data_IF_202551825857
#
_entry.id   IF_202551825857
#
_cell.length_a   1.000
_cell.length_b   1.000
_cell.length_c   1.000
_cell.angle_alpha   90.00
_cell.angle_beta   90.00
_cell.angle_gamma   90.00
#
_symmetry.space_group_name_H-M   'P 1'
#
loop_
_entity.id
_entity.type
_entity.pdbx_description
1 polymer ?
#
# COMPACT_ATOMS: atom_id res chain seq x y z
N UNK A 1 -235.96 21.67 -2.41
CA UNK A 1 -235.24 22.94 -1.29
C UNK A 1 -234.20 21.51 -0.50
N UNK A 2 -233.30 21.21 -1.74
CA UNK A 2 -233.02 19.30 -1.54
C UNK A 2 -231.60 19.00 -1.51
N UNK A 3 -230.66 20.35 -0.45
CA UNK A 3 -229.33 19.81 -1.06
C UNK A 3 -228.03 18.61 -0.40
N UNK A 4 -228.23 18.68 0.89
CA UNK A 4 -227.48 17.39 1.23
C UNK A 4 -227.45 16.24 1.06
N UNK A 5 -228.88 15.55 0.73
CA UNK A 5 -229.04 14.31 0.01
C UNK A 5 -228.50 14.34 -1.11
N UNK A 6 -228.68 15.01 -1.87
CA UNK A 6 -228.37 15.04 -3.41
C UNK A 6 -226.85 14.46 -3.73
N UNK A 7 -225.46 15.19 -2.71
CA UNK A 7 -224.17 14.95 -2.65
C UNK A 7 -223.98 13.56 -2.00
N UNK A 8 -224.53 13.43 -0.80
CA UNK A 8 -224.41 11.73 -0.36
C UNK A 8 -224.89 10.77 -1.51
N UNK A 9 -226.23 10.89 -1.98
CA UNK A 9 -225.94 9.82 -3.12
C UNK A 9 -225.47 10.00 -4.51
N UNK A 10 -224.83 11.21 -4.83
CA UNK A 10 -223.73 11.56 -5.64
C UNK A 10 -222.45 10.53 -5.78
N UNK A 11 -222.02 10.79 -4.18
CA UNK A 11 -220.95 9.84 -3.84
C UNK A 11 -220.77 8.47 -3.59
N UNK A 12 -222.36 7.89 -3.11
CA UNK A 12 -222.74 6.47 -3.04
C UNK A 12 -222.47 6.07 -4.66
N UNK A 13 -223.15 6.98 -5.09
CA UNK A 13 -223.44 6.32 -6.94
C UNK A 13 -221.83 6.37 -7.62
N UNK A 14 -221.24 7.23 -7.23
CA UNK A 14 -219.78 7.43 -7.79
C UNK A 14 -218.98 6.32 -7.05
N UNK A 15 -218.98 5.83 -5.59
CA UNK A 15 -218.18 4.53 -5.21
C UNK A 15 -218.75 3.35 -5.38
N UNK A 16 -220.44 3.31 -5.70
CA UNK A 16 -220.85 1.98 -6.04
C UNK A 16 -220.80 1.53 -7.59
N UNK A 17 -220.65 3.03 -8.51
CA UNK A 17 -220.02 2.57 -9.43
C UNK A 17 -218.54 2.22 -9.72
N UNK A 18 -217.48 2.94 -9.18
CA UNK A 18 -216.26 2.46 -9.03
C UNK A 18 -215.87 1.25 -8.36
N UNK A 19 -216.85 0.46 -7.59
CA UNK A 19 -216.91 -0.91 -7.33
C UNK A 19 -217.55 -1.78 -8.55
N UNK A 20 -218.35 -1.47 -8.86
CA UNK A 20 -219.19 -1.84 -10.10
C UNK A 20 -218.34 -1.98 -11.12
N UNK A 21 -217.37 -0.92 -11.52
CA UNK A 21 -216.63 -0.83 -13.13
C UNK A 21 -215.34 -1.79 -11.81
N UNK A 22 -214.57 -1.86 -11.27
CA UNK A 22 -213.95 -2.56 -10.56
C UNK A 22 -214.07 -3.59 -10.67
N UNK A 23 -214.88 -4.31 -9.59
CA UNK A 23 -215.98 -5.32 -10.15
C UNK A 23 -215.74 -6.48 -11.42
N UNK A 24 -216.49 -5.81 -12.41
CA UNK A 24 -216.36 -5.76 -13.37
C UNK A 24 -215.04 -6.12 -14.50
N UNK A 25 -213.96 -5.10 -14.37
CA UNK A 25 -212.76 -5.38 -14.45
C UNK A 25 -212.17 -6.19 -13.99
N UNK A 26 -212.51 -6.74 -12.93
CA UNK A 26 -212.20 -8.03 -12.36
C UNK A 26 -212.81 -9.23 -12.89
N UNK A 27 -213.85 -8.98 -12.63
CA UNK A 27 -214.74 -10.28 -13.16
C UNK A 27 -214.27 -10.83 -14.53
N UNK A 28 -214.18 -9.90 -15.74
CA UNK A 28 -213.51 -10.31 -16.61
C UNK A 28 -212.06 -10.62 -16.67
N UNK A 29 -211.39 -10.27 -15.97
CA UNK A 29 -210.09 -11.25 -15.49
C UNK A 29 -209.89 -12.14 -14.86
N UNK A 30 -211.43 -12.68 -14.28
CA UNK A 30 -211.58 -13.66 -12.53
C UNK A 30 -212.11 -14.92 -13.70
N UNK A 31 -212.95 -14.54 -14.93
CA UNK A 31 -213.85 -15.77 -15.85
C UNK A 31 -212.88 -15.80 -17.19
N UNK A 32 -211.81 -14.96 -17.54
CA UNK A 32 -211.14 -15.68 -18.66
C UNK A 32 -210.19 -16.94 -17.76
N UNK A 33 -209.96 -17.69 -17.79
CA UNK A 33 -209.43 -18.94 -17.56
C UNK A 33 -207.76 -18.98 -17.90
N UNK A 34 -207.53 -18.08 -19.33
CA UNK A 34 -206.33 -17.45 -19.54
C UNK A 34 -205.60 -16.74 -19.24
N UNK A 35 -206.29 -15.51 -18.41
CA UNK A 35 -205.04 -14.67 -17.73
C UNK A 35 -205.14 -15.02 -15.94
N UNK A 36 -206.25 -15.94 -15.47
CA UNK A 36 -205.89 -16.46 -14.30
C UNK A 36 -205.13 -17.48 -14.32
N UNK A 37 -204.75 -18.14 -15.21
CA UNK A 37 -203.63 -19.27 -14.96
C UNK A 37 -202.31 -18.96 -15.46
N UNK A 38 -202.48 -18.00 -16.60
CA UNK A 38 -201.02 -16.93 -17.11
C UNK A 38 -200.73 -15.82 -17.34
N UNK A 39 -201.54 -15.20 -16.20
CA UNK A 39 -201.85 -13.64 -16.47
C UNK A 39 -200.51 -13.23 -16.33
N UNK A 40 -199.90 -12.32 -17.08
CA UNK A 40 -198.39 -11.76 -16.94
C UNK A 40 -198.69 -10.19 -17.99
N UNK A 41 -198.28 -9.73 -16.73
CA UNK A 41 -197.92 -7.74 -17.19
C UNK A 41 -197.31 -7.71 -18.28
N UNK A 42 -197.38 -7.72 -19.49
CA UNK A 42 -196.14 -7.77 -20.65
C UNK A 42 -195.37 -6.43 -20.97
N UNK A 43 -196.28 -5.27 -20.52
CA UNK A 43 -195.53 -4.20 -20.48
C UNK A 43 -195.15 -3.74 -19.20
N UNK A 44 -195.30 -4.20 -18.41
CA UNK A 44 -194.25 -3.92 -16.92
C UNK A 44 -192.65 -4.76 -17.42
N UNK A 45 -193.24 -6.45 -17.81
CA UNK A 45 -192.04 -6.92 -17.61
C UNK A 45 -190.97 -5.88 -19.30
N UNK A 46 -191.45 -6.06 -20.27
CA UNK A 46 -190.92 -5.05 -21.73
C UNK A 46 -190.37 -3.94 -21.13
N UNK A 47 -190.86 -2.89 -19.87
CA UNK A 47 -190.44 -2.00 -18.94
C UNK A 47 -188.64 -2.15 -18.18
N UNK A 48 -188.99 -3.34 -17.36
CA UNK A 48 -187.72 -3.82 -17.03
C UNK A 48 -186.82 -4.31 -17.35
N UNK A 49 -186.82 -5.13 -18.82
CA UNK A 49 -186.19 -5.55 -19.98
C UNK A 49 -185.87 -4.33 -20.21
N UNK A 50 -186.01 -3.09 -20.57
CA UNK A 50 -185.46 -1.98 -21.14
C UNK A 50 -184.60 -1.27 -20.01
N UNK A 51 -185.13 -1.42 -18.86
CA UNK A 51 -184.06 -0.99 -17.62
C UNK A 51 -182.88 -1.63 -17.57
N UNK A 52 -183.26 -2.79 -17.50
CA UNK A 52 -181.94 -3.74 -17.44
C UNK A 52 -180.67 -4.12 -18.81
N UNK A 53 -181.30 -3.46 -19.75
CA UNK A 53 -180.83 -3.14 -21.03
C UNK A 53 -180.32 -1.47 -20.80
N UNK A 54 -180.48 -1.06 -20.13
CA UNK A 54 -179.88 0.31 -20.18
C UNK A 54 -179.25 -0.05 -19.27
N UNK A 55 -178.93 -0.23 -18.30
CA UNK A 55 -178.03 -0.69 -16.82
C UNK A 55 -176.96 -1.50 -18.00
N UNK A 56 -177.00 -2.54 -18.38
CA UNK A 56 -176.59 -3.49 -18.99
C UNK A 56 -175.29 -2.35 -20.12
N UNK A 57 -176.13 -1.59 -20.82
CA UNK A 57 -175.38 -0.84 -21.96
C UNK A 57 -174.37 0.72 -20.84
N UNK A 58 -174.90 0.69 -19.93
CA UNK A 58 -174.45 1.88 -19.28
C UNK A 58 -172.74 1.18 -18.57
N UNK A 59 -172.93 0.35 -18.11
CA UNK A 59 -172.06 -0.68 -17.51
C UNK A 59 -170.91 -0.90 -18.61
N UNK A 60 -171.43 -1.28 -19.86
CA UNK A 60 -170.81 -1.55 -20.81
C UNK A 60 -169.92 -0.61 -20.82
N UNK A 61 -170.64 0.41 -21.84
CA UNK A 61 -169.79 2.01 -21.89
C UNK A 61 -168.85 2.62 -20.55
N UNK A 62 -169.08 1.91 -19.66
CA UNK A 62 -168.41 2.51 -18.17
C UNK A 62 -166.46 1.49 -18.46
N UNK A 63 -167.19 0.56 -18.28
CA UNK A 63 -166.49 -0.73 -18.85
C UNK A 63 -165.76 -0.31 -19.93
N UNK A 64 -166.26 0.22 -20.91
CA UNK A 64 -165.16 0.22 -22.50
C UNK A 64 -164.27 1.52 -21.64
N UNK A 65 -164.84 2.55 -21.49
CA UNK A 65 -163.69 3.34 -20.69
C UNK A 65 -162.55 3.41 -20.19
N UNK A 66 -162.84 2.54 -19.21
CA UNK A 66 -161.96 1.60 -18.24
C UNK A 66 -160.82 0.77 -19.20
N UNK A 67 -161.19 0.39 -20.42
CA UNK A 67 -160.89 -0.47 -21.07
C UNK A 67 -159.78 0.39 -21.89
N UNK A 68 -160.34 1.76 -22.22
CA UNK A 68 -159.68 2.68 -23.28
C UNK A 68 -158.79 3.50 -22.50
N UNK A 69 -158.79 3.86 -21.20
CA UNK A 69 -157.73 4.47 -19.98
C UNK A 69 -156.80 3.38 -19.62
N UNK A 70 -157.01 2.14 -19.38
CA UNK A 70 -156.17 1.29 -19.53
C UNK A 70 -155.04 0.82 -20.92
N UNK A 71 -155.70 1.03 -22.21
CA UNK A 71 -154.89 0.58 -22.98
C UNK A 71 -154.11 2.41 -23.07
N UNK A 72 -154.39 3.18 -22.78
CA UNK A 72 -153.43 4.39 -22.72
C UNK A 72 -152.96 4.54 -21.56
N UNK A 73 -152.38 3.99 -20.41
CA UNK A 73 -151.31 3.67 -19.69
C UNK A 73 -150.62 2.80 -20.04
N UNK A 74 -151.35 1.74 -20.49
CA UNK A 74 -150.56 0.61 -20.90
C UNK A 74 -149.06 1.24 -22.51
N UNK A 75 -149.95 1.92 -23.00
CA UNK A 75 -149.16 2.85 -23.94
C UNK A 75 -148.18 3.98 -23.18
N UNK A 76 -148.27 4.57 -22.45
CA UNK A 76 -147.98 5.39 -21.80
C UNK A 76 -146.73 5.05 -21.10
N UNK A 77 -146.61 3.46 -20.20
CA UNK A 77 -146.15 2.92 -19.68
C UNK A 77 -144.71 1.96 -20.66
N UNK A 78 -144.90 1.65 -21.42
CA UNK A 78 -144.35 1.41 -23.22
C UNK A 78 -143.40 2.33 -23.46
N UNK A 79 -143.63 3.32 -23.57
CA UNK A 79 -142.60 4.56 -23.54
C UNK A 79 -141.84 4.84 -22.61
N UNK A 80 -142.44 4.92 -21.98
CA UNK A 80 -142.08 5.19 -20.27
C UNK A 80 -140.70 4.37 -20.32
N UNK A 81 -140.78 3.26 -20.67
CA UNK A 81 -140.04 1.92 -20.87
C UNK A 81 -138.83 1.96 -22.01
N UNK A 82 -139.33 2.23 -23.08
CA UNK A 82 -138.59 2.64 -23.99
C UNK A 82 -137.59 3.91 -23.78
N UNK A 83 -137.81 4.51 -23.31
CA UNK A 83 -137.22 5.65 -22.83
C UNK A 83 -136.16 5.44 -21.39
N UNK A 84 -136.34 4.71 -20.88
CA UNK A 84 -135.80 4.00 -19.52
C UNK A 84 -134.59 3.67 -20.31
N UNK A 85 -134.88 2.93 -21.20
CA UNK A 85 -133.91 1.69 -21.96
C UNK A 85 -133.03 2.27 -22.67
N UNK A 86 -133.33 3.19 -23.37
CA UNK A 86 -132.46 4.82 -23.92
C UNK A 86 -131.26 5.66 -22.59
N UNK A 87 -132.13 5.62 -21.91
CA UNK A 87 -131.22 6.86 -20.67
C UNK A 87 -130.39 5.81 -20.07
N UNK A 88 -130.39 4.13 -19.76
CA UNK A 88 -129.48 3.57 -19.20
C UNK A 88 -128.59 3.02 -20.19
N UNK A 89 -128.84 3.20 -21.81
CA UNK A 89 -128.05 2.99 -22.88
C UNK A 89 -126.72 3.64 -23.05
N UNK A 90 -127.34 5.36 -22.65
CA UNK A 90 -126.72 6.33 -22.81
C UNK A 90 -125.60 6.85 -21.30
N UNK A 91 -126.15 6.46 -20.62
CA UNK A 91 -125.37 6.15 -19.32
C UNK A 91 -124.18 5.33 -19.17
N UNK A 92 -124.79 3.82 -19.72
CA UNK A 92 -123.79 3.43 -19.69
C UNK A 92 -122.87 3.57 -21.33
N UNK A 93 -123.22 4.08 -22.54
CA UNK A 93 -122.36 4.74 -23.24
C UNK A 93 -121.43 5.24 -22.52
N UNK A 94 -121.59 6.75 -21.67
CA UNK A 94 -121.00 7.71 -21.00
C UNK A 94 -119.96 7.11 -20.17
N UNK A 95 -120.41 6.31 -19.27
CA UNK A 95 -119.54 5.16 -18.46
C UNK A 95 -118.26 4.71 -19.17
N UNK A 96 -118.17 4.08 -20.30
CA UNK A 96 -117.74 3.06 -21.31
C UNK A 96 -116.71 4.49 -21.58
N UNK A 97 -117.18 5.55 -22.12
CA UNK A 97 -116.44 6.32 -22.94
C UNK A 97 -115.69 7.39 -21.44
N UNK A 98 -116.04 7.44 -20.83
CA UNK A 98 -115.02 7.88 -19.53
C UNK A 98 -114.52 7.16 -19.14
N UNK A 99 -114.42 5.43 -18.49
CA UNK A 99 -113.52 4.45 -18.78
C UNK A 99 -112.51 4.63 -19.61
N UNK A 100 -112.81 4.18 -20.81
CA UNK A 100 -112.09 4.40 -22.10
C UNK A 100 -110.68 6.25 -21.94
N UNK A 101 -111.47 6.92 -21.85
CA UNK A 101 -110.48 8.20 -21.90
C UNK A 101 -109.94 8.66 -20.69
N UNK A 102 -110.28 8.26 -19.80
CA UNK A 102 -109.77 8.72 -18.69
C UNK A 102 -109.07 7.48 -17.78
N UNK A 103 -109.57 6.06 -17.60
CA UNK A 103 -109.21 5.08 -16.86
C UNK A 103 -107.94 4.43 -17.61
N UNK A 104 -107.51 4.77 -18.41
CA UNK A 104 -106.44 3.88 -19.23
C UNK A 104 -105.39 3.18 -18.15
N UNK A 105 -105.10 1.92 -18.34
CA UNK A 105 -103.72 1.77 -17.58
C UNK A 105 -102.50 2.74 -17.34
N UNK A 106 -102.27 2.95 -18.53
CA UNK A 106 -101.17 4.25 -18.90
C UNK A 106 -101.18 5.59 -18.07
N UNK A 107 -102.88 5.88 -17.34
CA UNK A 107 -102.55 6.99 -16.57
C UNK A 107 -102.76 6.70 -15.23
N UNK A 108 -102.38 5.62 -14.84
CA UNK A 108 -102.36 5.43 -13.31
C UNK A 108 -101.11 5.73 -13.28
N UNK A 109 -101.09 6.04 -11.50
CA UNK A 109 -99.61 7.04 -10.86
C UNK A 109 -98.86 5.89 -11.13
N UNK A 110 -98.84 4.75 -10.67
CA UNK A 110 -98.00 3.66 -10.88
C UNK A 110 -97.37 2.42 -11.80
N UNK A 111 -97.82 3.03 -13.05
CA UNK A 111 -97.93 2.53 -14.53
C UNK A 111 -96.23 2.36 -14.99
N UNK A 112 -95.57 3.58 -14.46
CA UNK A 112 -93.81 3.24 -14.38
C UNK A 112 -93.20 1.99 -13.69
N UNK A 113 -93.92 1.37 -13.02
CA UNK A 113 -93.20 0.37 -12.54
C UNK A 113 -94.33 -0.74 -12.94
N UNK A 114 -95.55 -0.69 -13.63
CA UNK A 114 -96.05 -2.08 -14.52
C UNK A 114 -95.81 -1.60 -15.76
N UNK A 115 -95.12 -1.33 -16.22
CA UNK A 115 -94.86 -1.14 -17.72
C UNK A 115 -94.29 -1.84 -18.38
N UNK A 116 -94.94 -2.92 -19.41
CA UNK A 116 -94.12 -4.08 -20.07
C UNK A 116 -93.13 -3.80 -20.65
N UNK A 117 -92.67 -2.42 -20.49
CA UNK A 117 -91.37 -1.99 -21.46
C UNK A 117 -91.19 -1.67 -20.91
N UNK A 118 -90.30 -1.49 -19.21
CA UNK A 118 -90.07 -0.38 -18.11
C UNK A 118 -88.24 -0.44 -18.63
N UNK A 119 -88.05 -2.14 -18.67
CA UNK A 119 -86.81 -2.24 -19.30
C UNK A 119 -85.87 -1.96 -20.34
N UNK A 120 -86.91 -1.24 -21.93
CA UNK A 120 -86.36 -1.26 -22.65
C UNK A 120 -86.35 0.51 -22.54
N UNK A 121 -87.00 0.83 -21.72
CA UNK A 121 -86.98 2.50 -21.43
C UNK A 121 -85.97 2.64 -20.99
N UNK A 122 -85.70 1.97 -19.69
CA UNK A 122 -84.62 2.22 -18.56
C UNK A 122 -83.43 2.51 -19.37
N UNK A 123 -82.28 3.51 -18.98
CA UNK A 123 -81.23 3.36 -19.52
C UNK A 123 -80.35 2.38 -18.36
N UNK A 124 -78.78 2.07 -18.93
CA UNK A 124 -78.13 1.42 -18.71
C UNK A 124 -77.46 2.22 -17.27
N UNK A 125 -77.14 1.20 -16.17
CA UNK A 125 -76.55 2.30 -14.96
C UNK A 125 -75.44 2.91 -15.07
N UNK A 126 -74.76 3.12 -15.95
CA UNK A 126 -73.20 3.32 -16.22
C UNK A 126 -73.83 3.64 -17.63
N UNK A 127 -73.33 4.93 -18.31
CA UNK A 127 -73.13 5.03 -19.74
C UNK A 127 -72.02 5.13 -20.77
N UNK A 128 -71.26 5.54 -19.79
CA UNK A 128 -69.76 5.96 -19.93
C UNK A 128 -68.98 6.49 -19.03
N UNK A 129 -67.52 5.96 -19.45
CA UNK A 129 -66.44 6.34 -18.21
C UNK A 129 -66.59 7.62 -17.57
N UNK A 130 -67.06 8.61 -18.09
CA UNK A 130 -67.18 9.77 -17.41
C UNK A 130 -69.01 10.49 -17.44
N UNK A 131 -69.43 9.24 -16.85
CA UNK A 131 -70.87 9.45 -16.73
C UNK A 131 -70.92 10.29 -15.54
N UNK A 132 -71.49 11.56 -15.35
CA UNK A 132 -71.68 12.24 -14.38
C UNK A 132 -72.98 11.92 -13.01
N UNK A 133 -73.52 10.92 -13.57
CA UNK A 133 -74.43 10.14 -12.49
C UNK A 133 -73.86 9.46 -11.44
N UNK A 134 -72.72 8.93 -11.77
CA UNK A 134 -71.97 7.90 -11.36
C UNK A 134 -71.34 8.43 -10.57
N UNK A 135 -71.68 8.93 -9.38
CA UNK A 135 -70.98 9.51 -8.49
C UNK A 135 -70.43 8.41 -7.26
N UNK A 136 -69.73 8.85 -6.09
CA UNK A 136 -68.80 7.77 -5.44
C UNK A 136 -69.89 6.74 -4.70
N UNK A 137 -71.19 7.40 -4.25
CA UNK A 137 -72.35 6.54 -3.68
C UNK A 137 -72.59 5.10 -4.31
N UNK A 138 -72.75 5.41 -5.68
CA UNK A 138 -73.45 4.99 -6.62
C UNK A 138 -73.21 3.51 -6.92
N UNK A 139 -71.33 3.14 -6.52
CA UNK A 139 -70.60 2.23 -6.31
C UNK A 139 -70.77 1.37 -8.15
N UNK A 140 -70.89 2.10 -9.34
CA UNK A 140 -70.89 1.85 -11.00
C UNK A 140 -69.02 2.17 -11.34
N UNK A 141 -68.52 3.07 -11.18
CA UNK A 141 -67.12 3.46 -10.92
C UNK A 141 -66.19 3.35 -9.91
N UNK A 142 -65.10 2.65 -9.58
CA UNK A 142 -63.86 2.51 -9.32
C UNK A 142 -62.81 3.30 -9.66
N UNK A 143 -62.42 3.60 -9.26
CA UNK A 143 -61.02 4.46 -9.50
C UNK A 143 -59.81 3.82 -9.76
N UNK A 144 -59.82 2.13 -8.65
CA UNK A 144 -59.08 1.04 -9.26
C UNK A 144 -59.11 0.39 -9.96
N UNK A 145 -59.89 0.74 -11.01
CA UNK A 145 -60.18 -0.35 -12.58
C UNK A 145 -59.02 0.25 -13.72
N UNK A 146 -58.58 0.99 -13.43
CA UNK A 146 -57.63 1.83 -13.87
C UNK A 146 -57.45 1.05 -15.35
N UNK A 147 -58.85 1.74 -16.49
CA UNK A 147 -58.72 1.84 -18.08
C UNK A 147 -57.83 1.89 -18.66
N UNK A 148 -56.55 2.34 -18.47
CA UNK A 148 -55.56 3.27 -19.03
C UNK A 148 -54.54 1.88 -18.60
N UNK A 149 -54.44 1.26 -18.17
CA UNK A 149 -53.61 0.23 -17.48
C UNK A 149 -52.44 -0.43 -18.42
N UNK A 150 -53.14 -0.77 -19.63
CA UNK A 150 -52.50 -1.09 -20.91
C UNK A 150 -51.41 -0.16 -21.33
N UNK A 151 -52.05 1.29 -21.39
CA UNK A 151 -50.94 2.45 -22.23
C UNK A 151 -50.42 2.62 -21.25
N UNK A 152 -50.28 2.41 -19.79
CA UNK A 152 -49.21 2.62 -18.65
C UNK A 152 -48.55 1.93 -18.76
N UNK A 153 -48.90 0.67 -18.71
CA UNK A 153 -47.25 -0.33 -18.80
C UNK A 153 -46.89 -0.42 -20.71
N UNK A 154 -47.16 0.29 -21.50
CA UNK A 154 -46.37 0.10 -22.51
C UNK A 154 -45.42 1.40 -22.14
N UNK A 155 -46.24 2.45 -21.95
CA UNK A 155 -45.19 3.69 -21.58
C UNK A 155 -44.12 3.69 -21.08
N UNK A 156 -44.07 2.41 -19.38
CA UNK A 156 -42.86 1.92 -18.87
C UNK A 156 -42.18 1.05 -19.42
N UNK A 157 -42.73 0.17 -19.68
CA UNK A 157 -41.79 0.06 -20.88
C UNK A 157 -41.11 0.40 -22.11
N UNK A 158 -41.25 1.45 -22.76
CA UNK A 158 -40.80 2.03 -23.44
C UNK A 158 -39.68 2.83 -22.49
N UNK A 159 -39.62 3.24 -21.46
CA UNK A 159 -38.89 4.28 -20.75
C UNK A 159 -38.00 3.00 -20.19
N UNK A 160 -38.42 2.20 -19.73
CA UNK A 160 -37.19 0.87 -18.82
C UNK A 160 -36.33 0.73 -20.70
N UNK A 161 -37.04 0.63 -21.80
CA UNK A 161 -36.08 -0.23 -22.81
C UNK A 161 -34.91 1.54 -23.09
N UNK A 162 -35.44 2.71 -23.21
CA UNK A 162 -34.47 3.43 -23.29
C UNK A 162 -33.70 3.95 -22.44
N UNK A 163 -34.14 3.61 -21.17
CA UNK A 163 -32.99 3.70 -19.81
C UNK A 163 -31.91 2.31 -20.02
N UNK A 164 -32.45 1.64 -20.05
CA UNK A 164 -31.35 0.43 -20.60
C UNK A 164 -30.18 0.14 -21.65
N UNK A 165 -31.33 1.00 -23.07
CA UNK A 165 -30.32 1.57 -24.28
C UNK A 165 -28.94 1.93 -23.62
N UNK A 166 -29.54 3.37 -22.98
CA UNK A 166 -28.71 4.71 -22.71
C UNK A 166 -27.46 4.27 -21.49
N UNK A 167 -27.59 3.27 -20.56
CA UNK A 167 -27.12 2.78 -19.47
C UNK A 167 -26.02 1.84 -20.32
N UNK A 168 -26.46 0.70 -21.16
CA UNK A 168 -25.53 0.56 -22.17
C UNK A 168 -24.78 0.77 -22.90
N UNK A 169 -24.96 1.92 -23.40
CA UNK A 169 -24.10 3.35 -24.73
C UNK A 169 -23.06 3.74 -23.52
N UNK A 170 -23.50 4.27 -21.98
CA UNK A 170 -22.63 4.91 -21.15
C UNK A 170 -21.39 3.86 -20.61
N UNK A 171 -22.17 2.81 -20.39
CA UNK A 171 -20.75 1.70 -20.32
C UNK A 171 -19.87 1.50 -21.16
N UNK A 172 -20.36 0.55 -22.29
CA UNK A 172 -19.74 0.72 -23.82
C UNK A 172 -18.53 2.02 -24.13
N UNK A 173 -19.40 3.40 -23.44
CA UNK A 173 -17.67 4.58 -24.11
C UNK A 173 -17.51 4.18 -22.76
N UNK A 174 -17.55 4.27 -21.79
CA UNK A 174 -16.30 4.18 -20.58
C UNK A 174 -15.58 2.84 -20.47
N UNK A 175 -16.03 1.93 -20.70
CA UNK A 175 -15.31 0.91 -21.32
C UNK A 175 -14.18 0.79 -22.42
N UNK A 176 -14.34 1.58 -23.32
CA UNK A 176 -13.81 2.30 -24.79
C UNK A 176 -13.02 3.47 -24.07
N UNK A 177 -12.84 4.49 -23.07
CA UNK A 177 -12.58 5.31 -22.68
C UNK A 177 -11.35 4.52 -21.59
N UNK A 178 -11.70 3.85 -20.77
CA UNK A 178 -10.78 2.97 -19.96
C UNK A 178 -9.43 2.28 -21.03
N UNK A 179 -10.37 1.40 -22.00
CA UNK A 179 -8.96 0.91 -22.67
C UNK A 179 -8.37 1.83 -23.49
N UNK A 180 -8.61 2.77 -23.66
CA UNK A 180 -7.97 4.22 -24.30
C UNK A 180 -6.93 4.86 -23.58
N UNK A 181 -7.45 4.48 -22.00
CA UNK A 181 -6.22 4.89 -20.96
C UNK A 181 -5.48 4.35 -20.62
N UNK A 182 -5.59 2.64 -20.66
CA UNK A 182 -4.62 1.78 -20.18
C UNK A 182 -3.76 1.33 -21.73
N UNK A 183 -4.37 1.14 -22.69
CA UNK A 183 -3.59 1.34 -24.16
C UNK A 183 -2.51 2.72 -23.90
N UNK A 184 -2.42 3.92 -23.30
CA UNK A 184 -1.62 5.09 -23.46
C UNK A 184 -1.06 4.46 -22.55
N UNK A 185 -1.51 4.15 -20.75
CA UNK A 185 -0.41 3.86 -19.98
C UNK A 185 0.82 2.83 -20.49
N UNK A 186 0.35 2.06 -20.46
CA UNK A 186 0.96 0.88 -21.94
C UNK A 186 2.26 1.28 -22.30
N UNK A 187 1.72 2.25 -23.63
CA UNK A 187 2.86 2.72 -24.30
C UNK A 187 3.70 3.72 -23.61
N UNK A 188 2.92 4.70 -22.86
CA UNK A 188 4.03 5.41 -21.86
C UNK A 188 4.88 4.58 -21.25
N UNK A 189 4.41 3.34 -20.41
CA UNK A 189 5.40 2.18 -19.63
C UNK A 189 6.71 1.73 -20.56
N UNK A 190 6.64 1.68 -21.63
CA UNK A 190 6.81 0.79 -22.65
C UNK A 190 8.40 2.18 -23.18
N UNK A 191 8.17 3.43 -23.11
CA UNK A 191 8.61 4.99 -23.58
C UNK A 191 9.29 4.78 -22.54
N UNK A 192 9.12 4.40 -21.13
CA UNK A 192 9.97 4.59 -20.11
C UNK A 192 11.07 3.88 -19.76
N UNK A 193 10.72 2.56 -20.03
CA UNK A 193 11.63 1.09 -20.38
C UNK A 193 12.48 1.76 -21.24
N UNK A 194 12.36 1.95 -22.12
CA UNK A 194 13.15 2.27 -23.37
C UNK A 194 14.01 3.64 -23.29
N UNK A 195 13.83 4.55 -22.70
CA UNK A 195 14.85 5.42 -22.20
C UNK A 195 15.25 4.77 -21.00
N UNK A 196 14.93 4.03 -20.02
CA UNK A 196 16.24 3.38 -18.86
C UNK A 196 16.75 2.70 -19.70
N UNK A 197 16.41 1.89 -20.06
CA UNK A 197 17.91 1.29 -21.18
C UNK A 197 18.69 2.21 -21.40
N UNK A 198 18.48 3.24 -22.27
CA UNK A 198 19.37 3.84 -23.27
C UNK A 198 20.12 4.56 -22.36
N UNK A 199 19.77 4.75 -21.35
CA UNK A 199 20.22 5.71 -20.05
C UNK A 199 21.20 4.90 -19.38
N UNK A 200 20.73 3.59 -19.27
CA UNK A 200 21.89 2.59 -18.66
C UNK A 200 22.81 2.15 -19.70
N UNK A 201 22.58 2.06 -20.76
CA UNK A 201 23.70 2.01 -21.90
C UNK A 201 24.58 3.13 -21.97
N UNK A 202 24.36 4.36 -22.07
CA UNK A 202 25.20 5.61 -22.54
C UNK A 202 25.87 5.60 -20.74
N UNK A 203 25.18 5.27 -19.32
CA UNK A 203 25.89 5.15 -18.04
C UNK A 203 27.54 4.32 -18.21
N UNK A 204 26.99 2.84 -18.68
CA UNK A 204 27.71 1.68 -19.01
C UNK A 204 28.93 2.31 -19.92
N UNK A 205 28.80 3.02 -21.31
CA UNK A 205 29.54 3.34 -22.09
C UNK A 205 30.83 4.58 -21.68
N UNK A 206 30.37 5.39 -20.34
CA UNK A 206 30.74 6.36 -20.17
C UNK A 206 31.58 6.02 -19.08
N UNK A 207 31.24 5.36 -17.94
CA UNK A 207 32.16 4.46 -17.04
C UNK A 207 32.91 3.37 -17.64
N UNK A 208 32.94 2.56 -18.92
CA UNK A 208 33.70 2.35 -19.58
C UNK A 208 35.06 2.78 -20.28
N UNK A 209 34.37 4.50 -20.50
CA UNK A 209 35.18 5.74 -20.84
C UNK A 209 36.39 5.95 -20.09
N UNK A 210 35.82 6.48 -18.60
CA UNK A 210 36.18 7.00 -17.69
C UNK A 210 37.37 5.90 -17.40
N UNK A 211 37.23 4.82 -17.16
CA UNK A 211 37.74 3.15 -16.89
C UNK A 211 39.23 3.76 -17.62
N UNK A 212 38.93 3.62 -19.22
CA UNK A 212 40.30 3.73 -20.37
C UNK A 212 40.82 4.49 -20.09
N UNK A 213 39.93 5.93 -19.91
CA UNK A 213 41.16 7.15 -19.74
C UNK A 213 41.91 7.31 -18.53
N UNK A 214 41.65 6.55 -17.45
CA UNK A 214 42.22 6.64 -16.12
C UNK A 214 43.53 5.46 -16.03
N UNK A 215 42.99 4.37 -17.11
CA UNK A 215 44.14 3.43 -17.20
C UNK A 215 44.80 3.92 -18.00
N UNK A 216 44.67 4.66 -18.48
CA UNK A 216 46.09 5.45 -19.65
C UNK A 216 46.56 6.21 -19.16
N UNK A 217 46.14 7.18 -18.40
CA UNK A 217 46.43 7.84 -17.22
C UNK A 217 47.25 7.06 -16.52
N UNK A 218 47.21 6.14 -16.01
CA UNK A 218 48.02 5.41 -14.84
C UNK A 218 49.09 4.54 -15.34
N UNK A 219 48.79 4.24 -16.54
CA UNK A 219 50.12 4.00 -17.38
C UNK A 219 50.88 5.33 -17.87
N UNK A 220 50.66 6.37 -18.21
CA UNK A 220 51.48 7.38 -18.70
C UNK A 220 52.54 7.59 -17.69
N UNK A 221 51.56 7.93 -16.22
CA UNK A 221 52.27 8.26 -14.74
C UNK A 221 53.33 6.93 -14.47
N UNK A 222 53.08 5.96 -14.80
CA UNK A 222 53.87 4.79 -14.16
C UNK A 222 55.19 4.62 -15.26
N UNK A 223 55.06 4.78 -16.45
CA UNK A 223 56.03 5.31 -17.50
C UNK A 223 57.21 6.54 -17.50
N UNK A 224 56.83 7.54 -16.80
CA UNK A 224 56.93 9.07 -15.69
C UNK A 224 58.06 8.71 -15.04
N UNK A 225 57.08 8.11 -13.97
CA UNK A 225 57.62 7.53 -12.80
C UNK A 225 59.43 6.56 -13.06
N UNK A 226 58.76 5.76 -13.49
CA UNK A 226 60.14 4.45 -14.64
C UNK A 226 61.33 5.48 -15.24
N UNK A 227 61.13 6.22 -16.20
CA UNK A 227 61.91 7.35 -16.21
C UNK A 227 62.58 8.24 -15.10
N UNK A 228 61.44 8.67 -14.64
CA UNK A 228 62.56 9.66 -13.68
C UNK A 228 63.29 8.62 -12.60
N UNK A 229 62.76 7.07 -11.97
CA UNK A 229 63.80 6.41 -10.75
C UNK A 229 64.98 6.18 -12.22
N UNK A 230 65.05 6.00 -13.54
CA UNK A 230 66.00 5.33 -14.51
C UNK A 230 67.22 6.55 -14.57
N UNK A 231 66.63 7.99 -14.46
CA UNK A 231 67.25 9.54 -14.38
C UNK A 231 67.94 9.82 -12.72
N UNK A 232 67.10 9.41 -12.00
CA UNK A 232 67.91 9.19 -10.57
C UNK A 232 68.60 8.40 -10.14
N UNK A 233 68.78 6.93 -10.85
CA UNK A 233 69.90 6.04 -10.79
C UNK A 233 71.02 6.65 -11.53
N UNK A 234 70.76 7.24 -12.65
CA UNK A 234 71.93 7.14 -13.69
C UNK A 234 72.58 8.42 -12.68
N UNK A 235 72.23 9.22 -12.34
CA UNK A 235 72.82 10.47 -11.45
C UNK A 235 73.62 10.37 -10.68
N UNK A 236 72.68 9.30 -9.60
CA UNK A 236 73.24 8.39 -8.17
C UNK A 236 74.19 7.57 -8.72
N UNK A 237 74.44 7.19 -9.84
CA UNK A 237 75.71 6.37 -10.32
C UNK A 237 76.54 7.36 -11.00
N UNK A 238 76.53 9.13 -11.12
CA UNK A 238 77.67 9.38 -11.18
C UNK A 238 78.49 9.86 -10.41
N UNK A 239 77.26 10.50 -9.14
CA UNK A 239 77.51 11.30 -7.83
C UNK A 239 78.53 10.26 -7.05
N UNK A 240 78.10 8.69 -7.34
CA UNK A 240 78.80 7.69 -6.50
C UNK A 240 80.54 7.21 -7.44
N UNK A 241 80.54 8.00 -8.64
CA UNK A 241 81.81 7.73 -9.27
C UNK A 241 82.40 9.11 -9.10
N UNK A 242 81.68 10.04 -8.92
CA UNK A 242 82.32 11.25 -8.92
C UNK A 242 82.99 11.24 -6.92
N UNK A 243 82.22 11.02 -6.19
CA UNK A 243 82.57 10.57 -4.78
C UNK A 243 83.94 9.40 -4.83
N UNK A 244 84.17 8.46 -5.53
CA UNK A 244 84.49 7.38 -5.67
C UNK A 244 86.41 8.70 -6.35
N UNK A 245 86.12 8.71 -7.26
CA UNK A 245 87.25 10.05 -8.30
C UNK A 245 87.87 10.40 -7.16
N UNK A 246 86.62 11.78 -6.25
CA UNK A 246 87.10 12.11 -5.51
C UNK A 246 87.83 11.71 -4.08
N UNK A 247 87.50 10.68 -3.63
CA UNK A 247 88.72 9.52 -2.53
C UNK A 247 89.33 8.82 -3.22
N UNK A 248 89.79 8.68 -4.11
CA UNK A 248 90.88 7.83 -4.74
C UNK A 248 92.13 9.19 -5.42
N UNK A 249 91.53 10.47 -5.77
CA UNK A 249 92.69 11.58 -5.97
C UNK A 249 92.58 12.12 -4.26
N UNK A 250 91.92 11.92 -3.54
CA UNK A 250 91.71 12.23 -2.18
C UNK A 250 92.98 12.02 -1.53
N UNK A 251 93.46 12.91 -0.70
CA UNK A 251 94.51 13.39 -0.07
C UNK A 251 95.28 12.23 0.83
N UNK A 252 94.21 11.55 1.66
CA UNK A 252 94.32 10.77 2.16
C UNK A 252 94.62 9.02 1.51
N UNK A 253 93.70 8.40 0.74
CA UNK A 253 94.03 7.11 -0.06
C UNK A 253 95.44 7.12 -1.01
N UNK A 254 96.02 8.59 -1.93
CA UNK A 254 96.60 8.56 -1.99
C UNK A 254 98.20 8.90 -1.23
N UNK A 255 97.64 8.98 0.25
CA UNK A 255 98.87 9.18 0.94
C UNK A 255 99.90 10.27 0.73
N UNK A 256 99.24 11.19 0.15
CA UNK A 256 99.93 12.64 -0.32
C UNK A 256 100.91 13.17 0.81
N UNK A 257 102.23 13.08 0.87
CA UNK A 257 103.39 13.34 1.50
C UNK A 257 103.83 14.89 2.02
N UNK A 258 102.76 15.61 1.06
CA UNK A 258 102.93 17.11 1.22
C UNK A 258 101.93 17.74 2.54
N UNK A 259 101.11 16.39 2.72
CA UNK A 259 100.37 16.98 3.76
C UNK A 259 100.78 17.04 5.24
N UNK A 260 102.18 16.37 5.14
CA UNK A 260 102.73 16.76 5.96
C UNK A 260 103.57 18.34 6.40
N UNK A 261 103.26 19.11 5.56
CA UNK A 261 103.86 20.13 5.43
C UNK A 261 103.30 20.96 6.54
N UNK A 262 103.97 22.06 7.44
CA UNK A 262 103.33 22.45 7.91
C UNK A 262 102.96 24.28 7.42
N UNK A 263 102.43 24.78 7.61
CA UNK A 263 101.85 26.54 7.10
C UNK A 263 102.67 27.08 7.49
N UNK A 264 103.27 26.73 8.66
CA UNK A 264 104.49 27.93 9.63
C UNK A 264 105.68 27.53 9.06
N UNK A 265 105.81 26.72 8.20
CA UNK A 265 107.45 26.78 7.23
C UNK A 265 107.98 25.37 6.89
N UNK A 266 108.83 25.23 6.04
CA UNK A 266 109.28 24.31 5.29
C UNK A 266 110.08 23.15 6.04
N UNK A 267 110.20 23.82 6.57
CA UNK A 267 111.18 22.96 8.12
C UNK A 267 110.78 22.58 9.33
N UNK A 268 109.00 22.87 9.52
CA UNK A 268 108.48 22.16 10.10
C UNK A 268 107.55 21.22 9.73
N UNK A 269 107.17 20.22 9.82
CA UNK A 269 106.01 19.04 10.01
C UNK A 269 105.29 19.03 10.93
N UNK A 270 103.75 18.81 10.43
CA UNK A 270 102.89 18.21 11.15
C UNK A 270 102.85 17.22 11.96
N UNK A 271 103.14 16.58 13.02
CA UNK A 271 103.62 15.65 13.38
C UNK A 271 102.68 14.29 13.25
N UNK A 272 101.18 14.57 13.26
CA UNK A 272 100.32 13.56 13.36
C UNK A 272 100.07 12.89 11.57
N UNK A 273 100.83 13.99 10.62
CA UNK A 273 100.66 13.59 9.56
C UNK A 273 102.31 13.16 8.92
N UNK A 274 102.83 13.13 9.43
CA UNK A 274 104.55 12.73 9.00
C UNK A 274 104.31 11.40 8.38
N UNK A 275 104.88 10.65 7.08
CA UNK A 275 104.57 9.60 6.36
C UNK A 275 106.36 9.52 6.49
N UNK A 276 107.58 9.58 7.45
CA UNK A 276 108.99 9.23 7.15
C UNK A 276 109.47 10.19 6.00
N UNK A 277 110.75 10.01 6.25
CA UNK A 277 111.40 10.85 5.21
C UNK A 277 111.29 10.93 3.98
N UNK A 278 111.45 12.02 2.99
CA UNK A 278 111.20 12.00 1.45
C UNK A 278 112.87 10.79 0.79
N UNK A 279 112.49 10.78 -0.39
CA UNK A 279 113.59 10.20 -1.06
C UNK A 279 114.44 10.96 -1.40
N UNK A 280 114.61 12.08 -1.59
CA UNK A 280 115.60 13.33 -1.32
C UNK A 280 116.71 13.36 -0.34
N UNK A 281 115.84 13.22 1.04
CA UNK A 281 116.23 13.04 2.05
C UNK A 281 117.62 12.18 2.49
N UNK A 282 116.87 10.85 2.04
CA UNK A 282 117.03 9.03 2.44
C UNK A 282 118.69 9.28 1.48
N UNK A 283 118.59 9.68 0.12
CA UNK A 283 119.60 10.12 -0.86
C UNK A 283 120.48 10.72 -0.16
N UNK A 284 120.53 11.81 0.55
CA UNK A 284 121.06 12.70 0.96
C UNK A 284 121.46 11.46 2.36
N UNK A 285 121.15 11.07 3.24
CA UNK A 285 121.89 10.31 4.41
C UNK A 285 122.51 9.29 3.71
N UNK A 286 122.03 8.46 2.64
CA UNK A 286 122.99 7.73 1.90
C UNK A 286 124.46 8.15 1.55
N UNK A 287 124.37 9.41 0.81
CA UNK A 287 125.48 9.69 0.54
C UNK A 287 126.43 10.62 1.31
N UNK A 288 126.02 10.96 2.25
CA UNK A 288 126.60 11.15 3.53
C UNK A 288 127.18 9.78 4.61
N UNK A 289 126.17 8.62 4.59
CA UNK A 289 126.95 7.48 5.19
C UNK A 289 128.63 6.71 3.86
N UNK A 290 128.18 7.08 2.67
CA UNK A 290 128.83 6.74 1.99
C UNK A 290 130.16 7.71 1.84
N UNK A 291 130.57 8.81 2.45
CA UNK A 291 131.52 9.70 2.61
C UNK A 291 132.01 9.07 4.14
N UNK A 292 131.06 8.76 4.80
CA UNK A 292 131.75 8.34 6.18
C UNK A 292 132.57 6.96 6.03
N UNK A 293 132.30 6.11 5.06
CA UNK A 293 132.51 5.01 4.81
C UNK A 293 134.10 5.30 4.22
N UNK A 294 134.13 5.87 3.52
CA UNK A 294 135.43 6.51 2.39
C UNK A 294 136.40 7.67 3.93
N UNK A 295 135.89 7.61 4.65
CA UNK A 295 136.73 8.22 5.76
C UNK A 295 137.35 7.18 6.71
N UNK A 296 136.71 6.52 7.24
CA UNK A 296 136.61 5.61 8.39
C UNK A 296 137.73 4.43 7.68
N UNK A 297 137.55 4.41 6.14
CA UNK A 297 138.92 3.49 5.35
C UNK A 297 140.19 4.12 5.53
N UNK A 298 139.82 5.90 5.02
CA UNK A 298 141.33 6.44 5.16
C UNK A 298 142.13 6.45 6.24
N UNK A 299 140.86 6.92 7.80
CA UNK A 299 141.74 6.42 9.06
C UNK A 299 142.40 5.07 9.05
N UNK A 300 141.63 3.96 8.70
CA UNK A 300 142.21 2.81 8.97
C UNK A 300 143.42 2.48 8.46
N UNK A 301 143.76 2.96 7.15
CA UNK A 301 144.60 2.73 6.13
C UNK A 301 146.15 3.70 6.87
N UNK A 302 145.81 5.01 7.57
CA UNK A 302 146.48 5.97 8.72
C UNK A 302 146.91 5.40 9.57
N UNK A 303 146.19 4.21 10.60
CA UNK A 303 146.62 3.35 11.47
C UNK A 303 147.40 2.25 11.43
N UNK A 304 146.69 1.65 10.29
CA UNK A 304 147.69 0.88 9.77
C UNK A 304 149.52 0.85 9.20
N UNK A 305 149.54 1.88 8.89
CA UNK A 305 150.58 2.68 8.76
C UNK A 305 151.78 2.99 10.01
N UNK A 306 150.75 3.49 10.75
CA UNK A 306 151.46 3.82 12.48
C UNK A 306 151.67 2.41 13.38
N UNK A 307 150.87 1.67 13.30
CA UNK A 307 151.44 -0.05 13.36
C UNK A 307 152.30 -0.40 13.29
N UNK A 308 152.71 -0.38 12.00
CA UNK A 308 153.88 -1.06 11.18
C UNK A 308 154.83 -0.15 11.29
N UNK A 309 154.91 0.91 11.33
CA UNK A 309 156.26 1.86 12.12
C UNK A 309 156.34 1.43 13.49
N UNK A 310 155.36 1.46 14.37
CA UNK A 310 155.40 0.84 15.62
C UNK A 310 155.93 -0.57 15.77
N UNK A 311 155.49 -1.38 15.11
CA UNK A 311 156.50 -3.11 15.23
C UNK A 311 157.68 -2.86 14.64
N UNK A 312 157.92 -2.04 13.93
CA UNK A 312 159.56 -2.03 13.29
C UNK A 312 160.40 -1.61 14.55
N UNK A 313 159.71 -0.42 15.00
CA UNK A 313 160.59 -0.18 16.46
C UNK A 313 160.79 -0.95 17.26
N UNK A 314 159.48 -1.74 17.62
CA UNK A 314 159.25 -2.88 19.17
C UNK A 314 160.41 -3.66 18.26
N UNK A 315 160.29 -4.86 17.00
CA UNK A 315 161.22 -5.47 16.59
C UNK A 315 162.74 -5.29 16.80
N UNK A 316 163.06 -4.27 16.75
CA UNK A 316 164.74 -3.67 16.96
C UNK A 316 164.79 -3.39 18.35
N UNK A 317 164.07 -3.02 19.28
CA UNK A 317 164.37 -2.95 20.67
C UNK A 317 164.47 -4.26 21.26
N UNK A 318 162.56 -5.09 21.01
CA UNK A 318 163.42 -6.50 21.28
C UNK A 318 164.25 -7.17 21.11
N UNK A 319 165.14 -6.98 19.23
CA UNK A 319 166.13 -7.49 19.28
C UNK A 319 167.67 -7.14 20.36
N UNK A 320 167.47 -5.83 20.52
CA UNK A 320 168.87 -5.25 21.39
C UNK A 320 168.49 -5.52 22.79
N UNK A 321 167.48 -5.23 23.45
CA UNK A 321 167.21 -6.45 24.88
C UNK A 321 167.64 -7.93 25.29
N UNK A 322 167.38 -8.94 24.01
CA UNK A 322 167.66 -10.00 23.68
C UNK A 322 169.40 -10.54 23.81
N UNK A 323 169.70 -9.45 22.95
CA UNK A 323 171.35 -9.72 22.93
C UNK A 323 172.37 -9.03 24.17
N UNK A 324 171.26 -7.71 25.59
CA UNK A 324 171.57 -7.77 26.65
C UNK A 324 171.34 -8.65 27.67
N UNK A 325 170.33 -9.42 27.53
CA UNK A 325 169.77 -10.60 28.53
C UNK A 325 170.67 -11.69 28.47
N UNK A 326 171.34 -12.37 27.07
CA UNK A 326 172.35 -12.45 27.00
C UNK A 326 173.63 -12.72 27.16
N UNK A 327 173.73 -11.32 27.24
CA UNK A 327 175.48 -10.68 27.98
C UNK A 327 175.20 -10.99 29.47
N UNK A 328 173.93 -10.51 30.24
CA UNK A 328 173.33 -10.93 31.44
C UNK A 328 173.95 -12.28 32.21
N UNK A 329 172.73 -13.64 31.15
CA UNK A 329 173.07 -14.58 31.55
C UNK A 329 174.34 -15.43 31.85
N UNK A 330 175.27 -15.10 30.71
CA UNK A 330 176.84 -15.07 30.42
C UNK A 330 177.55 -14.69 31.96
N UNK A 331 177.34 -13.53 32.48
CA UNK A 331 177.93 -12.71 33.87
C UNK A 331 176.95 -13.70 35.23
N UNK A 332 176.16 -13.74 35.12
CA UNK A 332 175.61 -14.91 35.98
C UNK A 332 175.49 -15.82 36.34
N UNK A 333 176.27 -16.53 34.76
CA UNK A 333 177.11 -18.12 35.26
C UNK A 333 178.30 -17.39 35.43
N UNK A 334 178.99 -16.82 35.03
CA UNK A 334 180.77 -16.84 35.87
C UNK A 334 180.58 -16.42 37.41
N UNK A 335 179.99 -15.79 37.96
CA UNK A 335 179.41 -15.51 39.37
C UNK A 335 178.32 -16.62 40.26
N UNK A 336 177.80 -17.60 39.55
CA UNK A 336 177.64 -18.21 40.22
C UNK A 336 178.70 -19.49 40.31
N UNK A 337 179.63 -19.91 39.12
CA UNK A 337 180.64 -20.68 39.30
C UNK A 337 181.67 -20.10 40.83
N UNK A 338 181.72 -18.86 40.21
CA UNK A 338 182.55 -18.35 41.57
C UNK A 338 182.13 -18.47 42.93
N UNK A 339 180.41 -18.62 43.48
CA UNK A 339 180.15 -18.17 44.74
C UNK A 339 180.24 -19.65 44.59
N UNK A 340 179.72 -21.13 44.05
CA UNK A 340 180.04 -22.29 43.91
C UNK A 340 181.36 -22.94 44.73
N UNK A 341 182.29 -22.47 44.08
CA UNK A 341 183.98 -22.38 44.36
C UNK A 341 184.27 -21.79 45.71
N UNK A 342 183.78 -20.79 46.38
CA UNK A 342 184.15 -20.48 47.34
C UNK A 342 183.27 -21.08 48.59
N UNK A 343 181.64 -21.00 48.52
CA UNK A 343 181.34 -22.08 49.51
C UNK A 343 181.98 -23.51 49.83
N UNK A 344 182.45 -23.92 48.35
CA UNK A 344 183.09 -24.90 49.03
C UNK A 344 183.99 -24.80 49.77
N UNK A 345 185.00 -24.05 49.83
CA UNK A 345 186.37 -24.06 50.41
C UNK A 345 185.81 -23.42 52.13
N UNK A 346 184.68 -22.98 52.34
CA UNK A 346 184.48 -22.10 53.65
C UNK A 346 183.62 -23.34 54.37
N UNK A 347 182.76 -24.24 53.59
CA UNK A 347 182.45 -25.90 53.77
C UNK A 347 183.96 -26.52 54.52
N UNK A 348 184.70 -26.74 53.88
CA UNK A 348 185.73 -26.89 54.27
C UNK A 348 186.90 -26.62 55.93
N UNK A 349 186.48 -25.06 55.80
CA UNK A 349 187.69 -24.84 56.50
C UNK A 349 186.66 -24.53 58.05
N UNK A 350 184.81 -24.94 58.14
CA UNK A 350 183.68 -25.20 58.85
C UNK A 350 184.33 -26.37 59.56
N UNK A 351 184.46 -27.25 58.86
CA UNK A 351 184.38 -28.54 59.13
C UNK A 351 185.87 -29.36 59.87
N UNK A 352 186.83 -28.45 59.56
CA UNK A 352 188.22 -28.63 60.51
C UNK A 352 188.17 -27.63 61.68
N UNK A 353 187.54 -26.61 61.88
CA UNK A 353 187.68 -25.66 62.87
C UNK A 353 186.93 -26.17 63.96
N UNK A 354 185.67 -27.00 63.84
CA UNK A 354 184.86 -27.51 64.63
C UNK A 354 185.33 -28.92 64.93
N UNK A 355 186.50 -29.29 64.02
CA UNK A 355 187.12 -30.77 65.21
C UNK A 355 188.17 -30.24 65.97
N UNK A 356 188.72 -28.81 65.30
CA UNK A 356 189.52 -28.67 66.15
C UNK A 356 189.25 -28.19 67.82
N UNK A 357 188.36 -27.32 67.86
CA UNK A 357 187.45 -27.09 69.50
C UNK A 357 186.89 -27.93 69.67
N UNK A 358 186.72 -29.27 69.57
CA UNK A 358 185.96 -30.44 69.99
C UNK A 358 187.04 -31.22 70.75
N UNK A 359 188.70 -31.34 70.09
CA UNK A 359 189.80 -32.21 70.49
C UNK A 359 190.64 -31.40 71.90
N UNK A 360 190.96 -29.50 71.84
CA UNK A 360 191.73 -28.89 72.30
C UNK A 360 190.91 -28.22 72.90
N UNK A 361 189.94 -27.52 73.57
CA UNK A 361 189.44 -26.61 74.67
C UNK A 361 188.40 -27.61 75.33
N UNK A 362 187.76 -28.35 74.77
CA UNK A 362 186.69 -28.99 75.90
C UNK A 362 187.44 -30.34 76.31
N UNK A 363 188.57 -29.89 77.24
CA UNK A 363 189.30 -31.29 77.73
C UNK A 363 190.35 -30.84 79.12
N UNK A 364 189.79 -30.47 80.20
CA UNK A 364 189.91 -29.84 81.98
C UNK A 364 191.12 -30.94 82.50
N UNK A 365 192.48 -30.96 82.60
CA UNK A 365 193.46 -31.42 83.37
C UNK A 365 194.17 -30.49 84.31
N UNK A 366 193.71 -31.16 86.14
CA UNK A 366 194.44 -29.96 86.65
C UNK A 366 195.67 -29.66 87.04
N UNK A 367 195.65 -28.47 87.32
CA UNK A 367 196.84 -27.55 87.12
C UNK A 367 197.60 -27.70 88.57
N UNK A 368 198.92 -27.76 88.65
CA UNK A 368 200.10 -28.00 90.01
C UNK A 368 199.72 -26.84 90.68
N UNK A 369 199.24 -25.44 90.83
CA UNK A 369 198.40 -24.49 91.69
C UNK A 369 197.93 -25.39 92.51
N UNK A 370 196.94 -26.66 92.26
CA UNK A 370 195.53 -27.14 93.37
C UNK A 370 196.77 -27.58 94.53
N UNK A 371 197.97 -28.31 93.97
CA UNK A 371 198.70 -28.83 95.25
C UNK A 371 199.03 -28.10 95.97
N UNK A 372 199.48 -26.72 95.70
CA UNK A 372 200.28 -26.14 96.22
C UNK A 372 199.13 -25.71 97.71
N UNK A 373 197.83 -25.56 98.03
CA UNK A 373 196.97 -25.20 98.52
C UNK A 373 197.73 -25.91 100.09
N UNK A 374 197.84 -26.90 100.20
CA UNK A 374 198.53 -27.66 101.59
C UNK A 374 199.59 -27.45 101.48
N UNK A 375 199.63 -27.15 103.30
CA UNK A 375 200.56 -26.97 104.24
C UNK A 375 201.65 -25.58 104.09
N UNK A 376 200.56 -24.38 104.20
CA UNK A 376 201.24 -23.34 104.45
C UNK A 376 200.69 -22.38 105.42
N UNK A 377 200.65 -23.03 106.49
CA UNK A 377 200.60 -22.31 107.82
C UNK A 377 200.80 -23.19 109.49
N UNK A 378 201.69 -22.95 109.90
CA UNK A 378 202.23 -23.98 111.02
C UNK A 378 201.36 -24.02 112.12
N UNK A 379 199.98 -24.64 111.88
CA UNK A 379 199.13 -25.07 112.90
C UNK A 379 198.05 -26.91 112.62
#
# INVERSE_FOLDING_TARGET
MSGPALERERREAAAVERRRHQELLRRDRIFDARVRTIGVDKDALDAQVKDRKIKEATEKARNEELANEMKQNDKIMCMLEERRKYDIRNINKAVIEFQKNFQKPETRREFDLSDPEALKKDRPARLSDNDPRCTVSSLQMFMGEDLNYAQRVKFQKEQLREWSLQQQRDYKNALADKKFLDDLHDKNRIELDRKTMEQQRIEEETRRAVCAATKDFNRSQAAELAERKKLEKRQKMKDDMNEISSLLQGDLLSENPEQAVSSFGRHRVIKDRWKGMNQNQLMAIRSSQQQQVLEKQRLKEEERRRDADWDRQSMQAARAQLVLERHHERQNRERRQALDSINAQLSQEQKSKNIFLKEEEYSNCPTSQYYAQFNTTTR
#
